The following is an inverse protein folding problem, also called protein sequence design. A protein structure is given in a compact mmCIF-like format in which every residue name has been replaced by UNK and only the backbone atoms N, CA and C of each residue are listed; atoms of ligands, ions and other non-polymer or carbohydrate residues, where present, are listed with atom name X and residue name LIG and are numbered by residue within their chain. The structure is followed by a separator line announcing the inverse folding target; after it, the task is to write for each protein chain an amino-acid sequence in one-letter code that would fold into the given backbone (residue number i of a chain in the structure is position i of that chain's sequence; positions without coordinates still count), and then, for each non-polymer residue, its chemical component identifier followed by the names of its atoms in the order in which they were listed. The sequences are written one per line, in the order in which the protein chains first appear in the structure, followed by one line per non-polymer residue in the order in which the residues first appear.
data_IF_526861408829
#
_entry.id   IF_526861408829
#
_cell.length_a   1.000
_cell.length_b   1.000
_cell.length_c   1.000
_cell.angle_alpha   90.00
_cell.angle_beta   90.00
_cell.angle_gamma   90.00
#
_symmetry.space_group_name_H-M   'P 1'
#
loop_
_entity.id
_entity.type
_entity.pdbx_description
1 polymer ?
#
# COMPACT_ATOMS: atom_id res chain seq x y z
N UNK A 1 8.97 -6.30 -26.10
CA UNK A 1 8.23 -6.94 -24.31
C UNK A 1 8.69 -5.38 -24.07
N UNK A 2 8.06 -4.59 -23.36
CA UNK A 2 8.86 -3.58 -22.09
C UNK A 2 9.15 -4.42 -21.15
N UNK A 3 10.23 -4.49 -20.68
CA UNK A 3 11.07 -4.58 -19.34
C UNK A 3 11.05 -3.63 -18.00
N UNK A 4 10.45 -3.92 -17.39
CA UNK A 4 10.27 -3.27 -15.61
C UNK A 4 11.59 -3.62 -14.93
N UNK A 5 12.23 -2.66 -14.07
CA UNK A 5 13.69 -2.40 -13.36
C UNK A 5 13.14 -1.93 -12.41
N UNK A 6 13.22 -2.40 -11.04
CA UNK A 6 13.58 -1.55 -9.81
C UNK A 6 15.01 -0.80 -9.57
N UNK A 7 15.52 0.76 -9.06
CA UNK A 7 16.22 1.62 -9.67
C UNK A 7 16.27 2.19 -8.24
N UNK A 8 17.51 3.10 -8.07
CA UNK A 8 17.69 3.89 -6.96
C UNK A 8 17.52 3.26 -6.13
N UNK A 9 18.48 2.58 -5.58
CA UNK A 9 19.05 1.87 -3.98
C UNK A 9 19.63 2.80 -2.91
N UNK A 10 19.81 3.88 -3.74
CA UNK A 10 20.58 4.97 -2.14
C UNK A 10 20.21 4.87 -1.21
N UNK A 11 18.96 4.42 -0.91
CA UNK A 11 17.98 4.54 0.94
C UNK A 11 17.80 2.82 1.42
N UNK A 12 18.53 2.20 0.40
CA UNK A 12 18.41 0.27 0.81
C UNK A 12 18.87 -0.47 2.00
N UNK A 13 18.88 -0.32 2.78
CA UNK A 13 19.57 -0.96 3.80
C UNK A 13 19.70 -2.65 3.62
N UNK A 14 20.67 -3.11 4.56
CA UNK A 14 20.67 -4.37 4.84
C UNK A 14 19.62 -4.80 6.31
N UNK A 15 18.74 -5.87 6.37
CA UNK A 15 17.96 -6.29 7.26
C UNK A 15 19.01 -6.93 8.51
N UNK A 16 18.79 -6.62 9.39
CA UNK A 16 19.63 -7.34 11.20
C UNK A 16 17.90 -7.25 12.11
N UNK A 17 17.69 -8.39 12.71
CA UNK A 17 16.99 -8.47 13.66
C UNK A 17 16.84 -7.69 14.75
N UNK A 18 16.34 -7.21 15.27
CA UNK A 18 16.13 -6.14 16.59
C UNK A 18 17.31 -4.84 16.40
N UNK A 19 17.48 -4.59 15.15
CA UNK A 19 18.17 -3.41 14.69
C UNK A 19 17.06 -2.11 14.55
N UNK A 20 18.02 -1.07 15.35
CA UNK A 20 16.51 -0.08 14.89
C UNK A 20 17.64 0.91 13.61
N UNK A 21 16.01 1.17 12.80
CA UNK A 21 16.67 1.64 11.78
C UNK A 21 15.96 3.36 11.56
N UNK A 22 16.25 4.49 10.81
CA UNK A 22 16.21 5.54 10.61
C UNK A 22 14.76 5.89 9.93
N UNK A 23 13.68 6.46 10.02
CA UNK A 23 12.20 6.63 10.15
C UNK A 23 12.12 7.73 8.89
N UNK A 24 13.16 8.39 8.95
CA UNK A 24 13.63 9.62 7.57
C UNK A 24 13.87 8.67 6.49
N UNK A 25 13.31 7.53 6.07
CA UNK A 25 13.27 7.12 4.43
C UNK A 25 12.22 7.26 3.89
N UNK A 26 11.86 6.72 2.14
CA UNK A 26 11.18 6.82 1.55
C UNK A 26 10.14 8.36 1.43
N UNK A 27 9.49 8.39 0.19
CA UNK A 27 8.58 9.80 -0.12
C UNK A 27 7.20 9.45 0.33
N UNK A 28 6.63 10.65 0.83
CA UNK A 28 5.91 10.67 1.95
C UNK A 28 4.66 9.89 1.81
N UNK A 29 4.13 10.22 0.71
CA UNK A 29 3.06 9.02 -0.16
C UNK A 29 2.84 7.83 0.00
N UNK A 30 4.23 6.82 -0.11
CA UNK A 30 4.87 5.30 0.62
C UNK A 30 5.41 5.22 1.58
N UNK A 31 5.39 6.28 2.90
CA UNK A 31 5.53 5.93 3.82
C UNK A 31 4.59 5.02 4.57
N UNK A 32 5.17 3.68 5.34
CA UNK A 32 4.30 3.36 5.76
C UNK A 32 3.96 3.56 7.66
N UNK A 33 3.09 3.18 8.05
CA UNK A 33 2.46 3.94 9.39
C UNK A 33 3.55 3.73 10.42
N UNK A 34 4.89 2.86 10.49
CA UNK A 34 6.04 2.54 11.27
C UNK A 34 6.74 3.85 10.96
N UNK A 35 7.03 4.46 9.95
CA UNK A 35 7.84 5.39 9.84
C UNK A 35 7.08 6.64 10.11
N UNK A 36 5.80 6.94 10.39
CA UNK A 36 4.79 7.98 10.62
C UNK A 36 4.44 7.97 12.36
N UNK A 37 4.90 6.73 12.92
CA UNK A 37 5.40 7.11 14.62
C UNK A 37 6.32 6.57 15.17
N UNK A 38 7.41 6.64 14.24
CA UNK A 38 8.35 6.68 14.82
C UNK A 38 8.72 5.12 15.38
N UNK A 39 8.49 3.99 14.99
CA UNK A 39 8.57 2.60 15.31
C UNK A 39 9.85 2.71 14.33
N UNK A 40 11.08 2.37 15.35
CA UNK A 40 12.67 1.66 14.40
C UNK A 40 12.62 0.51 13.74
N UNK A 41 12.04 -0.12 14.60
CA UNK A 41 12.56 -2.01 14.44
C UNK A 41 11.69 -2.12 13.46
N UNK A 42 11.82 -1.68 12.25
CA UNK A 42 10.45 -2.28 11.21
C UNK A 42 11.76 -2.81 10.09
N UNK A 43 10.87 -4.02 9.15
CA UNK A 43 11.53 -4.67 8.12
C UNK A 43 11.23 -4.92 7.35
N UNK A 44 11.18 -5.86 6.05
CA UNK A 44 10.66 -5.53 4.44
C UNK A 44 9.34 -5.45 4.62
N UNK A 45 8.61 -5.75 5.14
CA UNK A 45 7.02 -5.20 5.52
C UNK A 45 7.01 -3.99 4.87
N UNK A 46 7.72 -3.05 4.85
CA UNK A 46 7.88 -1.24 4.64
C UNK A 46 7.79 -1.69 3.01
N UNK A 47 8.35 -2.15 2.54
CA UNK A 47 8.50 -2.37 1.21
C UNK A 47 6.94 -2.54 0.56
N UNK A 48 6.36 -3.71 1.08
CA UNK A 48 4.74 -4.53 1.03
C UNK A 48 3.51 -3.46 1.23
N UNK A 49 3.56 -2.44 1.68
CA UNK A 49 3.25 -1.13 2.21
C UNK A 49 3.10 -0.28 1.02
N UNK A 50 4.52 0.24 1.06
CA UNK A 50 4.62 1.20 -0.45
C UNK A 50 4.16 0.36 -1.63
N UNK A 51 4.46 -0.52 -1.81
CA UNK A 51 3.76 -1.27 -2.86
C UNK A 51 2.53 -1.59 -3.27
N UNK A 52 1.14 -1.41 -2.23
CA UNK A 52 -0.16 -1.64 -1.46
C UNK A 52 -0.65 0.43 -1.75
N UNK A 53 0.01 1.09 -1.33
CA UNK A 53 -0.16 2.38 -2.02
C UNK A 53 0.11 2.67 -3.18
N UNK A 54 0.98 2.25 -3.86
CA UNK A 54 0.91 2.36 -5.14
C UNK A 54 -0.42 1.59 -6.00
N UNK A 55 -0.35 0.14 -5.90
CA UNK A 55 -1.39 -0.75 -6.43
C UNK A 55 -2.91 0.00 -5.76
N UNK A 56 -3.33 0.49 -5.23
CA UNK A 56 -4.19 0.97 -4.70
C UNK A 56 -4.40 2.63 -5.56
N UNK A 57 -3.36 3.47 -5.51
CA UNK A 57 -3.44 4.45 -6.78
C UNK A 57 -3.63 4.02 -8.15
N UNK A 58 -3.28 2.67 -8.93
CA UNK A 58 -3.14 2.68 -10.21
C UNK A 58 -4.78 1.77 -10.18
N UNK A 59 -5.35 1.27 -9.50
CA UNK A 59 -6.49 0.75 -9.52
C UNK A 59 -7.70 1.83 -8.99
N UNK A 60 -7.89 2.72 -7.94
CA UNK A 60 -8.68 3.45 -7.92
C UNK A 60 -8.36 4.78 -8.86
N UNK A 61 -7.54 5.03 -9.54
CA UNK A 61 -6.96 6.00 -10.38
C UNK A 61 -6.42 7.22 -9.93
N UNK A 62 -6.31 6.99 -8.50
CA UNK A 62 -6.39 8.26 -7.77
C UNK A 62 -4.41 8.47 -7.09
N UNK A 63 -4.01 9.59 -7.77
CA UNK A 63 -2.25 9.74 -7.48
C UNK A 63 -2.52 10.52 -7.01
N UNK A 64 -1.60 10.78 -5.65
CA UNK A 64 -1.42 9.77 -4.87
C UNK A 64 -2.84 9.26 -3.87
N UNK A 65 -2.75 8.12 -3.70
CA UNK A 65 -4.18 7.56 -2.95
C UNK A 65 -4.19 7.72 -1.41
N UNK A 66 -3.13 8.69 -0.60
CA UNK A 66 -2.93 8.80 0.20
C UNK A 66 -1.92 10.38 0.31
N UNK A 67 -2.74 11.44 0.29
CA UNK A 67 -2.19 12.55 0.36
C UNK A 67 -2.30 13.62 1.13
N UNK A 68 -1.29 13.41 2.24
CA UNK A 68 -0.78 14.33 2.94
C UNK A 68 -0.07 14.96 2.60
N UNK A 69 -0.93 16.29 3.52
CA UNK A 69 0.41 17.55 3.35
C UNK A 69 1.50 17.39 4.24
N UNK A 70 1.51 16.85 5.51
CA UNK A 70 2.89 16.93 6.28
C UNK A 70 3.16 15.09 6.51
N UNK A 71 4.17 14.62 7.14
CA UNK A 71 4.13 13.23 7.54
C UNK A 71 3.01 13.09 8.61
N UNK A 72 2.96 13.85 9.47
CA UNK A 72 1.50 13.92 10.74
C UNK A 72 0.38 13.72 10.02
N UNK A 73 0.23 14.56 8.82
CA UNK A 73 -0.94 14.80 7.89
C UNK A 73 -0.99 13.14 7.25
N UNK A 74 -0.17 12.95 6.90
CA UNK A 74 -0.61 11.49 5.82
C UNK A 74 -0.60 10.60 6.62
N UNK A 75 -0.11 10.07 8.01
CA UNK A 75 -0.87 9.36 9.24
C UNK A 75 -2.56 9.54 9.03
N UNK A 76 -3.00 11.06 9.09
CA UNK A 76 -4.28 11.21 9.61
C UNK A 76 -4.97 10.71 7.98
N UNK A 77 -4.60 10.88 7.38
CA UNK A 77 -4.89 10.25 5.67
C UNK A 77 -5.44 8.96 5.44
N UNK A 78 -4.50 8.30 5.90
CA UNK A 78 -4.33 6.61 5.80
C UNK A 78 -5.22 6.52 7.38
N UNK A 79 -5.62 6.77 8.33
CA UNK A 79 -6.65 6.68 9.16
C UNK A 79 -7.97 6.97 8.95
N UNK A 80 -8.13 7.80 8.06
CA UNK A 80 -9.58 8.23 7.85
C UNK A 80 -10.16 7.26 6.70
N UNK A 81 -9.03 6.20 6.30
CA UNK A 81 -9.25 5.11 5.04
C UNK A 81 -9.10 3.83 6.02
N UNK A 82 -8.16 3.26 7.03
CA UNK A 82 -8.54 2.12 7.50
C UNK A 82 -8.99 2.43 8.89
N UNK A 83 -9.20 3.44 9.08
CA UNK A 83 -10.12 3.44 10.71
C UNK A 83 -9.26 3.45 11.66
N UNK A 84 -9.43 4.54 12.48
CA UNK A 84 -8.96 4.50 14.06
C UNK A 84 -8.35 3.65 14.82
N UNK A 85 -9.27 2.78 15.16
CA UNK A 85 -9.48 1.16 16.21
C UNK A 85 -8.14 0.51 15.31
N UNK A 86 -8.14 -0.06 14.61
CA UNK A 86 -7.05 -0.73 13.89
C UNK A 86 -5.87 0.17 14.24
N UNK A 87 -5.28 1.40 14.35
CA UNK A 87 -4.30 1.72 14.66
C UNK A 87 -4.02 1.98 16.15
N UNK A 88 -5.19 2.42 16.76
CA UNK A 88 -5.05 2.12 18.27
C UNK A 88 -4.24 0.97 18.59
N UNK A 89 -5.38 -0.05 18.33
CA UNK A 89 -4.85 -1.31 18.58
C UNK A 89 -2.99 -1.81 18.11
N UNK A 90 -2.56 -1.47 17.08
CA UNK A 90 -1.25 -1.30 16.01
C UNK A 90 -0.39 -0.58 17.43
N UNK A 91 -0.89 0.97 18.01
CA UNK A 91 0.23 1.94 18.69
C UNK A 91 0.44 0.79 20.13
N UNK A 92 -0.74 0.51 20.88
CA UNK A 92 -0.91 -0.63 22.04
C UNK A 92 -0.11 -1.55 21.87
N UNK A 93 0.02 -2.28 21.14
CA UNK A 93 0.40 -4.07 20.57
C UNK A 93 2.28 -3.52 21.01
N UNK A 94 2.94 -2.50 20.11
CA UNK A 94 4.05 -2.36 20.17
C UNK A 94 4.72 -1.28 21.00
N UNK A 95 3.89 -0.76 22.11
CA UNK A 95 3.92 0.45 23.57
C UNK A 95 4.11 1.43 22.76
N UNK A 96 3.86 2.27 21.27
CA UNK A 96 4.11 2.99 20.81
C UNK A 96 3.40 4.38 21.18
N UNK A 97 3.88 5.76 21.77
CA UNK A 97 3.52 6.73 22.54
C UNK A 97 3.68 7.74 21.06
N UNK A 98 2.54 7.81 20.47
CA UNK A 98 2.76 9.05 19.05
C UNK A 98 2.62 10.35 19.73
N UNK A 99 3.41 10.84 18.77
CA UNK A 99 3.70 12.47 19.40
C UNK A 99 2.30 13.51 19.54
N UNK A 100 2.43 14.03 20.71
CA UNK A 100 0.97 15.12 21.24
C UNK A 100 0.81 16.03 20.08
N UNK A 101 1.44 16.54 19.24
CA UNK A 101 1.00 16.73 17.80
C UNK A 101 -0.68 16.59 17.09
N UNK A 102 -0.19 14.94 17.02
CA UNK A 102 -1.70 13.84 17.05
C UNK A 102 -2.93 14.42 17.63
N UNK A 103 -2.60 14.88 19.06
CA UNK A 103 -3.94 14.95 19.73
C UNK A 103 -4.74 16.04 18.81
N UNK A 104 -4.96 16.72 18.18
CA UNK A 104 -5.66 17.67 17.74
C UNK A 104 -5.85 17.18 16.33
N UNK A 105 -5.14 16.33 15.60
CA UNK A 105 -5.52 16.47 14.31
C UNK A 105 -5.70 14.93 13.99
N UNK A 106 -5.82 13.62 14.75
CA UNK A 106 -6.10 12.54 14.68
C UNK A 106 -7.25 12.29 15.92
N UNK A 107 -8.68 12.28 14.90
CA UNK A 107 -10.01 12.65 15.30
C UNK A 107 -10.52 10.28 15.14
N UNK A 108 -10.94 10.06 15.66
CA UNK A 108 -12.15 8.88 15.30
C UNK A 108 -12.80 8.45 14.41
N UNK A 109 -11.71 7.60 13.64
CA UNK A 109 -12.31 7.74 12.37
C UNK A 109 -12.64 5.81 12.15
N UNK A 110 -14.00 5.27 11.01
CA UNK A 110 -14.68 3.94 10.72
C UNK A 110 -13.29 4.05 9.37
N UNK A 111 -13.59 2.54 9.99
CA UNK A 111 -12.80 2.05 8.32
C UNK A 111 -13.60 2.06 7.00
N UNK A 112 -13.03 2.04 6.21
CA UNK A 112 -14.08 2.67 5.04
C UNK A 112 -13.98 1.24 3.95
N UNK A 113 -15.12 0.99 3.69
CA UNK A 113 -15.02 -0.07 2.48
C UNK A 113 -14.15 0.11 1.12
N UNK A 114 -12.99 -0.69 0.84
CA UNK A 114 -12.70 -0.70 -0.31
C UNK A 114 -13.28 -0.26 -2.08
N UNK A 115 -14.71 -0.60 -1.64
CA UNK A 115 -15.63 -0.80 -2.60
C UNK A 115 -16.09 0.45 -2.86
N UNK A 116 -15.69 1.18 -1.34
CA UNK A 116 -16.35 3.41 -1.38
C UNK A 116 -15.60 3.90 -2.49
N UNK A 117 -14.52 3.54 -2.91
CA UNK A 117 -13.32 3.91 -4.02
C UNK A 117 -13.67 3.95 -5.21
N UNK A 118 -14.52 3.02 -5.76
CA UNK A 118 -15.32 2.79 -6.69
C UNK A 118 -16.19 3.39 -7.73
N UNK A 119 -15.12 4.24 -8.99
CA UNK A 119 -16.22 4.86 -9.89
C UNK A 119 -16.30 4.61 -11.12
N UNK A 120 -17.16 4.89 -11.75
CA UNK A 120 -17.13 4.77 -12.82
C UNK A 120 -16.54 4.39 -13.70
N UNK A 121 -15.54 5.34 -13.76
CA UNK A 121 -14.09 5.93 -14.40
C UNK A 121 -12.95 4.44 -14.07
N UNK A 122 -12.82 4.11 -13.10
CA UNK A 122 -12.17 2.86 -12.45
C UNK A 122 -12.62 1.56 -11.99
N UNK A 123 -13.92 1.46 -12.52
CA UNK A 123 -14.66 -0.17 -12.24
C UNK A 123 -13.86 -1.42 -12.93
N UNK A 124 -13.58 -0.53 -14.28
CA UNK A 124 -12.81 -1.91 -15.11
C UNK A 124 -11.21 -2.31 -14.33
N UNK A 125 -11.07 -1.65 -13.77
CA UNK A 125 -9.57 -2.11 -12.81
C UNK A 125 -9.50 -2.70 -11.51
N UNK A 126 -10.93 -2.51 -11.14
CA UNK A 126 -11.07 -3.30 -9.81
C UNK A 126 -11.99 -4.20 -10.09
N UNK A 127 -11.26 -5.27 -9.37
CA UNK A 127 -11.83 -6.88 -9.19
C UNK A 127 -11.73 -7.04 -7.52
N UNK A 128 -12.97 -8.41 -7.20
CA UNK A 128 -13.03 -8.57 -5.79
C UNK A 128 -11.63 -9.40 -5.01
N UNK A 129 -10.71 -10.20 -5.79
CA UNK A 129 -9.43 -10.37 -5.75
C UNK A 129 -8.14 -9.34 -6.02
N UNK A 130 -8.61 -8.02 -6.48
CA UNK A 130 -7.51 -6.97 -6.32
C UNK A 130 -7.98 -5.81 -4.94
N UNK A 131 -9.32 -6.15 -4.70
CA UNK A 131 -9.15 -5.22 -3.17
C UNK A 131 -8.59 -6.38 -2.29
N UNK A 132 -9.42 -7.52 -2.29
CA UNK A 132 -8.43 -8.60 -1.49
C UNK A 132 -7.24 -8.71 -1.24
N UNK A 133 -6.87 -8.01 -2.27
CA UNK A 133 -4.93 -8.52 -2.20
C UNK A 133 -4.74 -6.77 -1.97
N UNK A 134 -5.06 -6.40 -1.98
CA UNK A 134 -5.47 -4.19 -1.34
C UNK A 134 -4.68 -4.55 -0.16
N UNK A 135 -6.12 -5.07 0.33
CA UNK A 135 -6.50 -5.19 1.92
C UNK A 135 -5.41 -5.98 2.87
N UNK A 136 -4.74 -7.00 2.14
CA UNK A 136 -3.68 -7.80 3.37
C UNK A 136 -2.64 -7.47 2.66
N UNK A 137 -2.26 -6.13 2.23
CA UNK A 137 -1.18 -5.14 1.76
C UNK A 137 -0.82 -4.13 2.49
N UNK A 138 -1.79 -3.48 3.14
CA UNK A 138 -2.60 -2.15 3.42
C UNK A 138 -2.97 -2.54 4.61
N UNK A 139 -2.18 -2.55 6.02
CA UNK A 139 -2.17 -2.86 7.39
C UNK A 139 -0.87 -2.00 8.43
N UNK A 140 -2.14 -1.46 9.41
CA UNK A 140 -1.15 -0.99 10.35
C UNK A 140 0.16 -1.82 10.44
N UNK A 141 0.00 -2.85 11.30
CA UNK A 141 0.96 -4.44 12.01
C UNK A 141 1.34 -4.27 10.62
N UNK A 142 2.62 -4.42 10.67
CA UNK A 142 3.64 -4.68 9.89
C UNK A 142 3.86 -6.15 9.35
N UNK A 143 3.65 -6.84 10.30
CA UNK A 143 3.80 -8.13 10.68
C UNK A 143 2.57 -8.85 9.83
N UNK A 144 1.38 -8.14 9.56
CA UNK A 144 0.27 -8.66 9.33
C UNK A 144 0.46 -8.39 7.33
N UNK A 145 1.14 -8.07 7.20
CA UNK A 145 1.33 -7.51 5.40
C UNK A 145 1.52 -9.07 4.76
N UNK A 146 1.26 -9.10 3.87
CA UNK A 146 1.67 -10.64 2.93
C UNK A 146 3.59 -10.32 2.76
N UNK A 147 3.89 -10.99 2.76
CA UNK A 147 5.51 -11.26 2.35
C UNK A 147 5.34 -11.11 0.55
N UNK A 148 6.55 -10.91 0.27
CA UNK A 148 6.31 -10.58 -1.48
C UNK A 148 6.53 -12.17 -2.16
N UNK A 149 6.86 -13.37 -1.20
CA UNK A 149 6.42 -14.06 -1.88
C UNK A 149 4.98 -15.36 -1.57
N UNK A 150 4.01 -14.44 -0.71
CA UNK A 150 2.45 -14.75 -0.40
C UNK A 150 1.71 -13.66 -1.55
N UNK A 151 2.55 -12.88 -1.90
CA UNK A 151 1.66 -11.57 -2.65
C UNK A 151 1.76 -12.00 -3.86
N UNK A 152 3.34 -12.75 -4.32
CA UNK A 152 3.43 -13.41 -5.44
C UNK A 152 2.39 -14.61 -6.07
N UNK A 153 1.93 -15.41 -5.06
CA UNK A 153 1.07 -16.59 -4.80
C UNK A 153 -0.50 -15.79 -4.65
N UNK A 154 -0.91 -14.79 -4.10
CA UNK A 154 -2.12 -14.12 -4.34
C UNK A 154 -2.85 -14.62 -5.69
N UNK A 155 -4.33 -15.04 -5.06
CA UNK A 155 -5.29 -15.28 -6.50
C UNK A 155 -5.33 -14.40 -7.75
N UNK A 156 -5.46 -12.89 -7.43
CA UNK A 156 -4.93 -11.88 -7.73
C UNK A 156 -3.77 -11.95 -9.28
N UNK A 157 -3.21 -12.70 -8.89
CA UNK A 157 -1.89 -12.83 -10.47
C UNK A 157 -2.51 -14.37 -10.89
N UNK A 158 -3.31 -15.08 -10.52
CA UNK A 158 -3.13 -16.33 -11.21
C UNK A 158 -3.56 -16.25 -13.28
N UNK A 159 -3.88 -15.23 -13.59
CA UNK A 159 -4.09 -15.06 -15.02
C UNK A 159 -2.24 -14.79 -15.24
N UNK A 160 -1.33 -14.16 -14.73
CA UNK A 160 -0.44 -13.60 -15.14
C UNK A 160 0.50 -14.97 -14.82
N UNK A 161 0.23 -15.92 -13.75
CA UNK A 161 1.02 -17.18 -13.53
C UNK A 161 0.52 -18.11 -14.98
N UNK A 162 -0.35 -18.25 -15.93
CA UNK A 162 -0.79 -18.73 -16.71
C UNK A 162 -0.04 -18.39 -17.60
N UNK A 163 0.84 -18.88 -18.43
CA UNK A 163 1.15 -17.85 -19.67
C UNK A 163 0.44 -17.68 -20.69
N UNK A 164 -1.00 -18.90 -20.94
CA UNK A 164 -1.60 -18.91 -22.35
C UNK A 164 -2.50 -18.02 -21.91
N UNK A 165 -3.01 -17.63 -20.81
CA UNK A 165 -3.83 -16.63 -20.05
C UNK A 165 -3.40 -15.54 -20.29
N UNK A 166 -1.65 -15.16 -19.95
CA UNK A 166 -0.86 -13.88 -19.93
C UNK A 166 -1.10 -13.84 -21.25
N UNK A 167 -0.16 -14.80 -22.32
CA UNK A 167 -0.72 -14.20 -23.45
C UNK A 167 -2.17 -13.60 -24.37
N UNK A 168 -2.81 -14.13 -23.70
CA UNK A 168 -4.11 -13.42 -24.60
C UNK A 168 -4.97 -12.41 -23.71
N UNK A 169 -4.56 -12.06 -22.53
CA UNK A 169 -4.70 -11.21 -21.90
C UNK A 169 -3.89 -9.90 -22.17
N UNK A 170 -2.92 -10.10 -23.09
CA UNK A 170 -2.05 -9.00 -23.82
C UNK A 170 -2.67 -8.65 -24.90
N UNK A 171 -3.05 -10.03 -25.38
CA UNK A 171 -3.32 -9.45 -26.96
C UNK A 171 -4.65 -9.06 -27.13
N UNK A 172 -5.85 -9.17 -26.26
CA UNK A 172 -7.01 -8.95 -26.34
C UNK A 172 -7.03 -6.63 -25.63
N UNK A 173 -5.92 -6.72 -24.72
CA UNK A 173 -5.71 -5.35 -24.53
C UNK A 173 -4.94 -4.49 -25.26
N UNK A 174 -4.24 -4.94 -26.46
CA UNK A 174 -3.45 -4.16 -27.45
C UNK A 174 -5.04 -4.37 -29.37
N UNK A 175 -5.46 -5.18 -29.04
CA UNK A 175 -6.59 -5.18 -29.98
C UNK A 175 -7.83 -4.15 -29.46
N UNK A 176 -7.50 -4.20 -28.01
CA UNK A 176 -9.23 -2.45 -27.71
C UNK A 176 -8.58 -0.97 -28.17
N UNK A 177 -6.85 -0.84 -28.12
CA UNK A 177 -6.09 0.12 -28.12
C UNK A 177 -6.14 0.66 -29.64
N UNK A 178 -6.82 0.16 -30.46
CA UNK A 178 -6.41 0.20 -32.09
C UNK A 178 -7.77 1.27 -32.40
N UNK A 179 -9.00 1.01 -31.63
CA UNK A 179 -10.18 1.31 -32.25
C UNK A 179 -10.44 3.06 -31.73
N UNK A 180 -9.24 3.80 -31.54
CA UNK A 180 -9.59 5.02 -31.41
C UNK A 180 -8.47 5.85 -31.55
N UNK A 181 -8.69 6.43 -33.02
CA UNK A 181 -7.77 7.19 -33.87
C UNK A 181 -8.35 7.36 -35.13
#
# INVERSE_FOLDING_TARGET
MVQLRLIDWGLAEFYHQGTEYNVRVASRYFKGPELLVDFQEYDYSLDMWSLGAMFASMIFRKEPFFHGNSNSDQLVKIAKVLGTDDLFDYLDKYEIELDAQYDDILGRFQKKPWHSFVTAENQRFVSNEAIDFLDKLLRYDHQERLTAKEAQAHPYFNPVRDPEVFKQHLASQTASGVSSN
#
